data_IF_884239996838
#
_entry.id   IF_884239996838
#
_cell.length_a   1.000
_cell.length_b   1.000
_cell.length_c   1.000
_cell.angle_alpha   90.00
_cell.angle_beta   90.00
_cell.angle_gamma   90.00
#
_symmetry.space_group_name_H-M   'P 1'
#
loop_
_entity.id
_entity.type
_entity.pdbx_description
1 polymer ?
#
# COMPACT_ATOMS: atom_id res chain seq x y z
N UNK A 1 -10.97 -32.63 29.57
CA UNK A 1 -11.00 -31.14 29.59
C UNK A 1 -12.35 -30.63 28.79
N UNK A 2 -13.67 -30.62 29.45
CA UNK A 2 -14.98 -30.12 28.73
C UNK A 2 -15.12 -29.70 27.45
N UNK A 3 -15.10 -29.99 25.97
CA UNK A 3 -15.25 -29.73 24.51
C UNK A 3 -16.14 -28.69 24.54
N UNK A 4 -17.24 -28.74 25.06
CA UNK A 4 -18.86 -27.93 25.36
C UNK A 4 -18.86 -27.05 26.71
N UNK A 5 -19.21 -26.13 26.42
CA UNK A 5 -19.30 -25.14 28.02
C UNK A 5 -20.95 -25.88 28.91
N UNK A 6 -20.37 -25.92 30.30
CA UNK A 6 -21.27 -26.37 31.28
C UNK A 6 -21.47 -24.70 32.35
N UNK A 7 -22.99 -25.11 33.07
CA UNK A 7 -23.20 -24.33 33.68
C UNK A 7 -22.58 -23.58 34.53
N UNK A 8 -20.87 -23.63 34.68
CA UNK A 8 -20.75 -23.05 35.79
C UNK A 8 -19.40 -22.78 35.09
N UNK A 9 -18.76 -22.91 33.70
CA UNK A 9 -17.37 -22.87 33.03
C UNK A 9 -17.73 -23.26 31.35
N UNK A 10 -17.04 -22.25 30.38
CA UNK A 10 -16.55 -22.25 29.45
C UNK A 10 -16.04 -23.68 28.72
N UNK A 11 -16.31 -24.10 27.90
CA UNK A 11 -15.95 -25.33 26.92
C UNK A 11 -14.58 -25.20 26.48
N UNK A 12 -13.57 -25.86 25.61
CA UNK A 12 -12.25 -25.85 25.80
C UNK A 12 -12.21 -24.51 24.27
N UNK A 13 -13.47 -25.57 23.41
CA UNK A 13 -13.27 -24.57 22.20
C UNK A 13 -13.54 -23.11 22.01
N UNK A 14 -14.47 -22.60 22.82
CA UNK A 14 -14.83 -20.89 23.02
C UNK A 14 -13.57 -20.46 23.86
N UNK A 15 -13.15 -21.35 24.93
CA UNK A 15 -11.72 -20.66 25.58
C UNK A 15 -10.79 -20.71 24.82
N UNK A 16 -10.50 -21.50 23.22
CA UNK A 16 -9.14 -21.72 22.48
C UNK A 16 -9.70 -20.04 21.47
N UNK A 17 -10.77 -20.52 20.94
CA UNK A 17 -11.19 -18.92 20.03
C UNK A 17 -10.95 -17.75 20.62
N UNK A 18 -11.16 -17.66 22.05
CA UNK A 18 -11.17 -16.44 23.00
C UNK A 18 -9.82 -15.81 22.77
N UNK A 19 -8.72 -16.96 23.90
CA UNK A 19 -7.50 -16.78 24.32
C UNK A 19 -6.68 -16.41 22.65
N UNK A 20 -6.76 -17.59 21.44
CA UNK A 20 -6.01 -17.18 20.25
C UNK A 20 -6.33 -15.91 19.65
N UNK A 21 -7.66 -15.43 19.43
CA UNK A 21 -8.16 -14.03 19.32
C UNK A 21 -7.35 -12.77 20.02
N UNK A 22 -7.57 -12.87 21.48
CA UNK A 22 -6.95 -12.13 21.97
C UNK A 22 -5.80 -11.80 22.13
N UNK A 23 -4.92 -13.04 21.57
CA UNK A 23 -3.48 -12.75 21.34
C UNK A 23 -3.31 -12.51 19.80
N UNK A 24 -3.70 -12.55 19.15
CA UNK A 24 -3.19 -11.96 17.93
C UNK A 24 -3.67 -10.67 17.75
N UNK A 25 -5.23 -10.23 18.24
CA UNK A 25 -5.48 -9.39 18.21
C UNK A 25 -4.49 -8.01 18.55
N UNK A 26 -3.99 -8.21 19.94
CA UNK A 26 -3.47 -7.67 20.66
C UNK A 26 -1.96 -7.52 20.12
N UNK A 27 -1.77 -8.45 19.43
CA UNK A 27 -0.38 -8.12 18.57
C UNK A 27 -0.32 -7.32 17.12
N UNK A 28 -1.76 -7.35 16.28
CA UNK A 28 -2.24 -7.02 15.18
C UNK A 28 -2.33 -5.39 15.63
N UNK A 29 -2.53 -4.94 16.95
CA UNK A 29 -2.78 -3.73 17.78
C UNK A 29 -1.44 -2.95 17.51
N UNK A 30 -0.95 -3.69 17.99
CA UNK A 30 0.83 -3.11 18.12
C UNK A 30 1.56 -3.10 16.91
N UNK A 31 1.49 -3.99 16.08
CA UNK A 31 2.00 -4.16 14.66
C UNK A 31 1.61 -3.38 13.86
N UNK A 32 0.24 -2.89 14.38
CA UNK A 32 -0.46 -1.67 13.03
C UNK A 32 0.07 -0.04 13.63
N UNK A 33 0.30 -0.14 14.83
CA UNK A 33 0.87 1.15 15.71
C UNK A 33 2.22 1.49 14.69
N UNK A 34 2.81 -0.15 14.85
CA UNK A 34 4.27 0.55 14.32
C UNK A 34 4.60 0.44 12.67
N UNK A 35 4.06 -0.08 12.33
CA UNK A 35 3.86 -0.20 10.63
C UNK A 35 3.25 0.92 10.34
N UNK A 36 2.51 1.80 11.18
CA UNK A 36 1.75 3.29 10.71
C UNK A 36 3.08 4.36 10.40
N UNK A 37 4.21 4.45 11.62
CA UNK A 37 4.57 5.26 11.36
C UNK A 37 6.36 5.06 10.83
N UNK A 38 6.47 3.47 10.34
CA UNK A 38 7.37 3.43 9.22
C UNK A 38 7.65 4.02 7.98
N UNK A 39 8.92 4.39 7.95
CA UNK A 39 9.24 5.20 6.43
C UNK A 39 8.73 3.56 5.60
N UNK A 40 8.81 4.01 4.25
CA UNK A 40 8.08 3.28 3.84
C UNK A 40 9.38 2.08 2.79
N UNK A 41 9.40 0.82 2.77
CA UNK A 41 10.58 0.00 2.87
C UNK A 41 10.05 -1.22 2.69
N UNK A 42 11.06 -2.07 2.25
CA UNK A 42 10.32 -3.89 1.58
C UNK A 42 9.75 -4.39 2.62
N UNK A 43 10.31 -3.81 4.25
CA UNK A 43 9.98 -4.59 5.36
C UNK A 43 8.59 -4.07 5.80
N UNK A 44 8.58 -2.71 5.64
CA UNK A 44 7.33 -1.93 6.00
C UNK A 44 5.90 -2.90 5.27
N UNK A 45 6.30 -3.31 3.66
CA UNK A 45 5.58 -3.77 3.24
C UNK A 45 5.14 -5.04 3.04
N UNK A 46 6.46 -5.79 4.26
CA UNK A 46 6.08 -7.22 4.25
C UNK A 46 5.39 -7.25 5.43
N UNK A 47 5.91 -6.42 6.60
CA UNK A 47 4.84 -6.23 7.86
C UNK A 47 3.36 -5.96 7.58
N UNK A 48 2.95 -4.91 6.38
CA UNK A 48 1.94 -5.21 5.48
C UNK A 48 0.88 -6.38 5.48
N UNK A 49 2.03 -7.23 4.32
CA UNK A 49 1.47 -8.70 4.36
C UNK A 49 0.75 -9.66 5.94
N UNK A 50 1.43 -9.62 6.43
CA UNK A 50 1.48 -10.29 7.68
C UNK A 50 0.22 -9.36 8.21
N UNK A 51 0.01 -8.67 8.78
CA UNK A 51 -0.66 -8.02 9.30
C UNK A 51 -2.59 -7.61 8.49
N UNK A 52 -2.12 -7.91 7.13
CA UNK A 52 -3.30 -8.50 6.51
C UNK A 52 -3.90 -9.55 6.85
N UNK A 53 -2.85 -10.72 6.57
CA UNK A 53 -3.38 -12.05 6.67
C UNK A 53 -3.47 -12.37 8.23
N UNK A 54 -2.82 -11.86 8.91
CA UNK A 54 -3.75 -12.14 10.36
C UNK A 54 -4.96 -11.41 11.00
N UNK A 55 -5.16 -10.58 10.24
CA UNK A 55 -6.49 -9.90 10.38
C UNK A 55 -7.10 -10.72 9.66
N UNK A 56 -7.48 -11.48 8.68
CA UNK A 56 -8.43 -12.41 7.66
C UNK A 56 -8.49 -13.62 8.52
N UNK A 57 -7.14 -14.28 9.48
CA UNK A 57 -7.68 -14.84 9.93
C UNK A 57 -8.75 -14.41 11.54
N UNK A 58 -8.42 -13.36 12.25
CA UNK A 58 -9.41 -12.67 12.90
C UNK A 58 -10.88 -12.76 12.53
N UNK A 59 -10.88 -12.58 11.52
CA UNK A 59 -12.50 -12.59 10.28
C UNK A 59 -12.71 -13.75 10.66
N UNK A 60 -12.23 -14.83 10.54
CA UNK A 60 -12.46 -16.10 10.40
C UNK A 60 -12.84 -16.73 11.35
N UNK A 61 -11.56 -16.43 12.95
CA UNK A 61 -11.91 -17.03 14.07
C UNK A 61 -13.31 -16.45 14.47
N UNK A 62 -13.70 -15.29 14.53
CA UNK A 62 -14.75 -14.34 14.87
C UNK A 62 -16.23 -15.06 13.97
N UNK A 63 -16.13 -15.24 12.92
CA UNK A 63 -17.07 -15.98 11.89
C UNK A 63 -17.55 -17.14 12.92
N UNK A 64 -15.99 -18.26 13.49
CA UNK A 64 -16.54 -19.05 13.61
C UNK A 64 -16.85 -19.62 15.10
N UNK A 65 -16.26 -18.16 16.38
CA UNK A 65 -16.66 -18.10 17.57
C UNK A 65 -18.20 -17.91 17.66
N UNK A 66 -18.85 -17.04 16.39
CA UNK A 66 -20.09 -16.83 16.56
C UNK A 66 -21.21 -18.22 16.05
N UNK A 67 -20.62 -18.62 14.89
CA UNK A 67 -21.52 -19.90 15.15
C UNK A 67 -21.08 -20.47 16.14
N UNK A 68 -20.31 -21.11 16.48
CA UNK A 68 -20.07 -21.62 17.78
C UNK A 68 -20.85 -21.34 18.84
N UNK A 69 -20.92 -19.60 19.44
CA UNK A 69 -21.65 -19.46 20.30
C UNK A 69 -23.48 -19.83 20.16
N UNK A 70 -23.80 -20.29 18.81
CA UNK A 70 -25.13 -20.46 18.58
C UNK A 70 -25.54 -22.07 19.12
N UNK A 71 -24.16 -22.91 18.77
CA UNK A 71 -24.36 -24.04 19.18
C UNK A 71 -23.94 -24.85 20.59
N UNK A 72 -23.33 -23.86 21.21
CA UNK A 72 -22.69 -24.31 22.80
C UNK A 72 -23.65 -23.69 23.67
N UNK A 73 -23.71 -24.72 24.75
CA UNK A 73 -24.56 -24.23 26.13
C UNK A 73 -24.37 -22.73 26.52
N UNK A 74 -25.28 -22.22 26.06
CA UNK A 74 -26.04 -20.83 26.52
C UNK A 74 -26.09 -20.55 28.44
N UNK A 75 -24.19 -19.89 28.60
CA UNK A 75 -24.32 -19.69 30.31
C UNK A 75 -25.00 -18.88 31.07
N UNK A 76 -25.09 -18.74 32.03
CA UNK A 76 -26.12 -17.98 32.24
C UNK A 76 -25.04 -17.45 33.28
N UNK A 77 -25.48 -15.84 33.30
CA UNK A 77 -24.89 -14.87 34.25
C UNK A 77 -24.68 -15.09 35.24
N UNK A 78 -23.81 -14.23 36.06
CA UNK A 78 -24.02 -14.99 37.83
C UNK A 78 -24.63 -13.79 38.54
N UNK A 79 -25.11 -14.38 39.31
CA UNK A 79 -25.81 -13.75 40.42
C UNK A 79 -25.97 -12.39 41.26
N UNK A 80 -24.61 -12.26 40.92
CA UNK A 80 -23.61 -11.32 41.87
C UNK A 80 -23.47 -10.03 41.13
N UNK A 81 -23.82 -10.18 39.76
CA UNK A 81 -23.79 -9.33 38.47
C UNK A 81 -25.37 -7.96 38.28
N UNK A 82 -25.19 -6.81 38.85
CA UNK A 82 -26.10 -5.90 39.02
C UNK A 82 -26.34 -5.90 36.99
N UNK A 83 -27.76 -5.26 37.18
CA UNK A 83 -28.62 -4.84 35.63
C UNK A 83 -27.88 -4.11 34.71
N UNK A 84 -27.13 -3.19 35.49
CA UNK A 84 -25.96 -2.18 34.59
C UNK A 84 -24.97 -3.11 34.23
N UNK A 85 -24.01 -3.96 34.92
CA UNK A 85 -23.14 -4.24 34.45
C UNK A 85 -23.17 -5.74 33.26
N UNK A 86 -24.74 -6.22 33.36
CA UNK A 86 -25.22 -7.30 32.57
C UNK A 86 -25.56 -6.07 30.83
N UNK A 87 -26.22 -5.39 31.49
CA UNK A 87 -25.42 -4.33 30.25
C UNK A 87 -24.65 -3.93 29.64
N UNK A 88 -23.68 -3.20 30.36
CA UNK A 88 -22.33 -2.56 30.02
C UNK A 88 -21.58 -3.91 29.32
N UNK A 89 -21.46 -4.79 30.10
CA UNK A 89 -20.96 -6.20 29.34
C UNK A 89 -21.33 -6.85 27.85
N UNK A 90 -23.10 -6.17 27.98
CA UNK A 90 -23.46 -7.07 26.50
C UNK A 90 -23.10 -6.33 25.65
N UNK A 91 -23.11 -4.64 25.98
CA UNK A 91 -23.07 -3.41 25.18
C UNK A 91 -21.58 -3.55 24.48
N UNK A 92 -20.30 -3.60 25.29
CA UNK A 92 -18.81 -3.66 25.28
C UNK A 92 -18.78 -5.19 24.18
N UNK A 93 -19.36 -6.47 24.91
CA UNK A 93 -19.25 -7.44 23.80
C UNK A 93 -19.32 -7.32 22.25
N UNK A 94 -21.22 -6.87 22.09
CA UNK A 94 -21.55 -6.26 20.48
C UNK A 94 -20.29 -5.34 19.65
N UNK A 95 -20.26 -4.17 20.57
CA UNK A 95 -18.78 -3.68 20.50
C UNK A 95 -17.55 -4.31 19.87
N UNK A 96 -16.91 -4.97 20.49
CA UNK A 96 -15.93 -6.39 19.92
C UNK A 96 -15.89 -6.43 18.56
N UNK A 97 -17.37 -7.25 18.83
CA UNK A 97 -18.07 -8.47 17.65
C UNK A 97 -17.72 -7.30 16.41
N UNK A 98 -18.19 -6.01 16.38
CA UNK A 98 -18.28 -5.38 15.56
C UNK A 98 -17.35 -4.79 14.87
N UNK A 99 -16.13 -4.66 15.83
CA UNK A 99 -14.74 -3.96 15.66
C UNK A 99 -14.12 -5.18 14.99
N UNK A 100 -14.08 -6.28 16.03
CA UNK A 100 -13.47 -8.07 15.20
C UNK A 100 -13.68 -8.22 13.48
N UNK A 101 -14.77 -7.57 13.71
CA UNK A 101 -15.61 -8.35 11.90
C UNK A 101 -15.34 -6.52 11.04
N UNK A 102 -15.52 -5.87 11.26
CA UNK A 102 -15.47 -4.28 10.31
C UNK A 102 -14.40 -4.00 10.29
N UNK A 103 -13.39 -3.95 10.93
CA UNK A 103 -11.79 -3.66 10.75
C UNK A 103 -11.52 -4.41 9.90
N UNK A 104 -11.38 -5.84 9.61
CA UNK A 104 -10.56 -6.78 8.79
C UNK A 104 -11.24 -6.78 7.46
N UNK A 105 -12.89 -6.65 7.14
CA UNK A 105 -13.03 -6.06 6.55
C UNK A 105 -13.01 -4.86 5.56
N UNK A 106 -13.08 -3.67 6.51
CA UNK A 106 -12.97 -2.34 5.77
C UNK A 106 -10.69 -2.47 5.47
N UNK A 107 -10.31 -3.02 6.39
CA UNK A 107 -9.05 -3.36 5.76
C UNK A 107 -8.58 -3.63 4.37
N UNK A 108 -9.45 -4.88 4.07
CA UNK A 108 -9.69 -5.72 3.19
C UNK A 108 -10.27 -4.57 1.82
N UNK A 109 -11.34 -3.86 1.93
CA UNK A 109 -11.80 -3.03 1.16
C UNK A 109 -10.89 -1.76 0.65
N UNK A 110 -10.28 -1.63 1.55
CA UNK A 110 -9.29 -0.48 1.97
C UNK A 110 -7.67 -0.99 0.88
N UNK A 111 -7.25 -1.86 0.74
CA UNK A 111 -6.36 -2.61 0.36
C UNK A 111 -6.97 -2.70 -1.06
N UNK A 112 -8.33 -3.53 -1.33
CA UNK A 112 -8.78 -3.51 -3.20
C UNK A 112 -8.64 -2.15 -3.91
N UNK A 113 -9.41 -1.48 -2.74
CA UNK A 113 -9.59 0.59 -3.66
C UNK A 113 -8.00 1.01 -3.51
N UNK A 114 -6.88 0.51 -3.06
CA UNK A 114 -5.75 1.17 -3.22
C UNK A 114 -4.45 0.27 -3.90
N UNK A 115 -5.57 -1.01 -4.48
CA UNK A 115 -4.55 -1.65 -5.47
C UNK A 115 -3.43 -2.20 -4.50
N UNK A 116 -3.58 -2.48 -3.76
CA UNK A 116 -2.66 -3.40 -2.97
C UNK A 116 -3.03 -4.83 -3.18
N UNK A 117 -2.02 -5.51 -3.12
CA UNK A 117 -2.58 -7.12 -3.09
C UNK A 117 -3.12 -7.39 -1.71
N UNK A 118 -4.04 -8.30 -1.48
CA UNK A 118 -4.57 -8.86 -0.35
C UNK A 118 -3.77 -10.21 -0.41
N UNK A 119 -2.50 -10.66 -0.32
CA UNK A 119 -2.06 -12.17 -0.20
C UNK A 119 -2.26 -12.03 0.92
N UNK A 120 -2.57 -13.50 1.02
CA UNK A 120 -2.31 -14.53 2.28
C UNK A 120 -1.00 -15.67 2.69
N UNK A 121 -0.84 -15.01 3.49
CA UNK A 121 0.63 -15.12 3.65
C UNK A 121 1.78 -16.06 2.03
N UNK A 122 1.65 -15.16 1.29
CA UNK A 122 1.96 -15.54 -0.16
C UNK A 122 1.45 -16.68 -0.74
N UNK A 123 0.33 -17.11 -0.44
CA UNK A 123 0.26 -18.78 -0.56
C UNK A 123 -1.21 -18.21 -2.13
N UNK A 124 -1.97 -17.59 -1.61
CA UNK A 124 -2.94 -16.68 -2.49
C UNK A 124 -3.72 -15.55 -1.81
N UNK A 125 -4.69 -14.93 -3.29
CA UNK A 125 -4.93 -13.87 -3.13
C UNK A 125 -6.34 -14.10 -2.98
N UNK A 126 -7.09 -12.85 -1.73
CA UNK A 126 -8.31 -12.56 -1.70
C UNK A 126 -9.24 -12.02 -2.91
N UNK A 127 -10.28 -12.70 -3.14
CA UNK A 127 -10.62 -11.92 -4.29
C UNK A 127 -11.21 -10.34 -4.29
N UNK A 128 -10.86 -9.91 -5.24
CA UNK A 128 -10.85 -8.21 -5.46
C UNK A 128 -12.78 -8.07 -5.82
N UNK A 129 -13.01 -7.46 -4.64
CA UNK A 129 -14.42 -6.78 -4.31
C UNK A 129 -14.70 -5.79 -5.11
N UNK A 130 -13.65 -4.19 -5.02
CA UNK A 130 -13.96 -3.63 -5.61
C UNK A 130 -13.05 -2.57 -6.41
N UNK A 131 -13.24 -2.11 -7.40
CA UNK A 131 -12.12 -1.76 -8.26
C UNK A 131 -11.53 -0.49 -7.83
N UNK A 132 -10.16 0.07 -8.23
CA UNK A 132 -9.57 1.27 -7.53
C UNK A 132 -10.30 2.54 -7.86
N UNK A 133 -10.13 2.64 -6.50
CA UNK A 133 -11.04 4.24 -6.28
C UNK A 133 -10.17 5.10 -5.18
N UNK A 134 -9.94 6.09 -5.60
CA UNK A 134 -9.56 6.89 -4.14
C UNK A 134 -10.11 7.65 -3.11
N UNK A 135 -11.57 7.80 -3.06
CA UNK A 135 -12.34 8.40 -2.71
C UNK A 135 -13.00 7.53 -1.76
N UNK A 136 -12.83 6.02 -1.94
CA UNK A 136 -13.21 4.64 -1.31
C UNK A 136 -11.82 4.44 -0.27
N UNK A 137 -10.91 3.97 -1.19
CA UNK A 137 -9.56 4.31 -0.21
C UNK A 137 -9.75 5.32 1.28
N UNK A 138 -9.70 6.55 0.96
CA UNK A 138 -9.75 7.45 2.17
C UNK A 138 -10.52 7.25 2.98
N UNK A 139 -12.24 6.65 2.67
CA UNK A 139 -13.30 6.13 3.31
C UNK A 139 -12.60 5.07 4.40
N UNK A 140 -12.27 3.96 3.67
CA UNK A 140 -12.05 2.65 3.93
C UNK A 140 -10.81 3.14 5.02
N UNK A 141 -9.55 3.87 5.14
CA UNK A 141 -8.85 4.24 5.74
C UNK A 141 -9.03 4.45 6.99
N UNK A 142 -10.03 5.39 6.79
CA UNK A 142 -11.23 6.03 8.34
C UNK A 142 -11.50 5.19 8.44
N UNK A 143 -12.55 4.57 8.24
CA UNK A 143 -13.10 3.45 8.74
C UNK A 143 -12.40 2.59 9.39
N UNK A 144 -11.55 1.82 8.75
CA UNK A 144 -10.16 1.08 9.60
C UNK A 144 -9.84 1.99 10.76
N UNK A 145 -9.31 2.82 10.71
CA UNK A 145 -8.85 3.45 12.07
C UNK A 145 -9.96 4.10 13.30
N UNK A 146 -11.20 4.39 12.52
CA UNK A 146 -12.02 4.21 14.32
C UNK A 146 -12.34 2.76 14.55
N UNK A 147 -12.51 1.79 13.93
CA UNK A 147 -12.23 0.31 14.76
C UNK A 147 -11.43 0.09 15.22
N UNK A 148 -10.49 0.84 15.02
CA UNK A 148 -9.40 0.61 15.71
C UNK A 148 -9.05 1.31 17.22
N UNK A 149 -9.16 2.50 17.38
CA UNK A 149 -9.54 3.36 18.30
C UNK A 149 -10.64 2.27 19.36
N UNK A 150 -12.00 2.03 18.60
CA UNK A 150 -13.23 1.50 19.20
C UNK A 150 -12.69 0.28 20.04
N UNK A 151 -11.88 -0.42 18.96
CA UNK A 151 -11.38 -1.79 19.43
C UNK A 151 -10.57 -1.50 20.88
N UNK A 152 -10.03 -0.46 20.59
CA UNK A 152 -8.81 -0.54 21.96
C UNK A 152 -9.43 -0.21 23.04
N UNK A 153 -10.51 1.21 22.79
CA UNK A 153 -10.97 1.33 24.07
C UNK A 153 -11.90 0.05 24.10
N UNK A 154 -12.87 -0.95 23.67
CA UNK A 154 -13.67 -1.61 24.43
C UNK A 154 -12.48 -2.87 24.64
N UNK A 155 -11.73 -3.26 24.07
CA UNK A 155 -10.60 -4.28 24.80
C UNK A 155 -10.17 -3.70 25.86
N UNK A 156 -9.72 -2.64 26.16
CA UNK A 156 -9.38 -1.67 28.16
C UNK A 156 -10.52 -1.81 28.54
N UNK A 157 -11.93 -1.59 28.15
CA UNK A 157 -13.18 -1.51 29.04
C UNK A 157 -13.40 -3.20 29.57
N UNK A 158 -13.14 -3.97 28.48
CA UNK A 158 -13.50 -5.47 28.84
C UNK A 158 -12.56 -6.04 29.94
N UNK A 159 -11.20 -5.69 29.55
CA UNK A 159 -9.98 -6.22 30.60
C UNK A 159 -10.20 -5.48 31.95
N UNK A 160 -10.90 -4.06 32.17
CA UNK A 160 -11.30 -3.44 33.38
C UNK A 160 -11.85 -4.14 34.07
N UNK A 161 -12.97 -4.49 33.47
CA UNK A 161 -14.44 -5.07 33.92
C UNK A 161 -13.97 -6.72 34.61
N UNK A 162 -13.17 -7.22 33.27
CA UNK A 162 -12.84 -8.71 34.17
C UNK A 162 -11.71 -8.87 35.46
N UNK A 163 -10.85 -7.41 35.31
CA UNK A 163 -10.01 -7.32 36.55
C UNK A 163 -10.70 -7.05 37.69
N UNK A 164 -11.59 -6.15 37.78
CA UNK A 164 -12.81 -5.25 38.51
C UNK A 164 -13.62 -6.89 39.14
N UNK A 165 -14.07 -7.67 38.27
CA UNK A 165 -14.81 -9.05 38.32
C UNK A 165 -14.26 -10.29 39.62
N UNK A 166 -12.59 -10.14 38.97
CA UNK A 166 -11.56 -10.61 39.47
C UNK A 166 -11.35 -10.58 40.88
N UNK A 167 -10.94 -9.10 41.02
CA UNK A 167 -10.21 -9.01 42.22
C UNK A 167 -11.02 -7.83 43.51
N UNK A 168 -11.67 -7.36 42.80
CA UNK A 168 -12.65 -6.42 43.57
C UNK A 168 -13.98 -7.36 44.34
N UNK A 169 -14.61 -7.81 43.52
CA UNK A 169 -16.13 -8.64 43.53
C UNK A 169 -15.60 -9.67 43.87
N UNK A 170 -14.47 -10.32 43.43
CA UNK A 170 -14.03 -11.98 43.56
C UNK A 170 -14.90 -12.69 43.23
N UNK A 171 -15.62 -12.60 42.07
CA UNK A 171 -16.68 -13.72 41.57
C UNK A 171 -15.66 -14.65 40.29
N UNK A 172 -16.19 -15.49 39.89
CA UNK A 172 -16.05 -16.46 38.81
C UNK A 172 -15.61 -16.20 37.52
N UNK A 173 -16.59 -14.86 37.39
CA UNK A 173 -16.12 -14.46 35.47
C UNK A 173 -14.83 -14.19 35.18
N UNK A 174 -13.51 -14.38 35.78
CA UNK A 174 -12.22 -14.87 34.92
C UNK A 174 -12.14 -15.95 34.60
N UNK A 175 -12.57 -16.78 35.44
CA UNK A 175 -11.89 -18.14 36.34
C UNK A 175 -13.08 -18.87 35.18
N UNK A 176 -14.09 -18.83 34.54
CA UNK A 176 -14.91 -19.49 33.87
C UNK A 176 -13.79 -19.03 32.86
N UNK A 177 -13.12 -18.23 31.89
CA UNK A 177 -12.31 -18.35 31.01
C UNK A 177 -11.04 -18.77 31.00
N UNK A 178 -10.54 -19.36 31.94
CA UNK A 178 -9.36 -20.24 32.18
C UNK A 178 -8.45 -19.48 32.52
N UNK A 179 -8.54 -19.53 34.09
CA UNK A 179 -7.66 -19.03 35.10
C UNK A 179 -6.11 -18.76 35.10
N UNK A 180 -5.60 -20.25 34.51
CA UNK A 180 -4.31 -20.55 34.20
C UNK A 180 -3.64 -19.96 32.80
N UNK A 181 -4.33 -19.96 32.06
CA UNK A 181 -4.17 -19.32 30.43
C UNK A 181 -4.13 -17.72 30.84
N UNK A 182 -4.78 -16.94 31.70
CA UNK A 182 -4.88 -15.61 31.77
C UNK A 182 -3.08 -14.94 31.63
N UNK A 183 -2.75 -15.54 32.64
CA UNK A 183 -0.96 -15.14 32.89
C UNK A 183 0.06 -15.38 31.93
N UNK A 184 -0.01 -16.86 31.16
CA UNK A 184 0.42 -16.84 29.77
C UNK A 184 0.12 -15.74 28.68
N UNK A 185 -0.82 -15.93 28.75
CA UNK A 185 -1.19 -14.49 27.29
C UNK A 185 -1.07 -13.34 27.94
N UNK A 186 -1.05 -12.78 29.24
CA UNK A 186 -0.13 -11.76 29.27
C UNK A 186 1.08 -11.93 30.00
N UNK A 187 2.12 -12.56 30.15
CA UNK A 187 3.26 -12.91 30.14
C UNK A 187 4.03 -12.82 28.28
N UNK A 188 3.25 -13.60 27.63
CA UNK A 188 3.37 -13.59 26.08
C UNK A 188 3.44 -12.02 24.99
N UNK A 189 2.40 -11.78 25.52
CA UNK A 189 1.74 -10.13 24.91
C UNK A 189 2.55 -8.80 25.93
N UNK A 190 2.41 -8.94 26.77
CA UNK A 190 3.73 -8.33 27.48
C UNK A 190 5.22 -8.19 26.85
N UNK A 191 5.82 -9.53 26.42
CA UNK A 191 7.23 -9.81 25.91
C UNK A 191 7.09 -9.66 24.30
N UNK A 192 6.50 -8.90 23.94
CA UNK A 192 5.69 -8.18 22.60
C UNK A 192 6.03 -7.27 22.63
N UNK A 193 6.01 -6.08 23.83
CA UNK A 193 6.60 -4.59 23.58
C UNK A 193 8.40 -4.48 23.87
N UNK A 194 8.85 -5.39 24.68
CA UNK A 194 10.58 -5.37 24.00
C UNK A 194 11.16 -5.56 22.92
N UNK A 195 10.26 -6.33 22.40
CA UNK A 195 10.67 -6.60 20.89
C UNK A 195 10.60 -5.17 20.28
N UNK A 196 9.30 -4.69 19.89
CA UNK A 196 9.03 -2.94 20.01
C UNK A 196 10.43 -2.24 20.17
N UNK A 197 10.76 -2.14 21.55
CA UNK A 197 11.55 -1.39 21.56
C UNK A 197 12.95 -1.64 21.16
N UNK A 198 13.62 -3.35 20.93
CA UNK A 198 15.09 -3.60 20.57
C UNK A 198 14.71 -3.39 18.95
N UNK A 199 13.69 -3.52 18.39
CA UNK A 199 13.58 -3.23 16.72
C UNK A 199 14.20 -1.52 16.31
N UNK A 200 13.04 -0.85 17.45
CA UNK A 200 13.43 0.50 17.23
C UNK A 200 14.91 1.46 17.47
N UNK A 201 15.47 0.88 18.19
CA UNK A 201 16.64 0.98 18.58
C UNK A 201 17.95 1.03 17.92
N UNK A 202 17.42 -0.26 16.88
CA UNK A 202 18.61 -0.77 16.19
C UNK A 202 18.48 -0.34 14.81
N UNK A 203 17.21 0.64 14.21
CA UNK A 203 16.82 1.16 12.88
C UNK A 203 17.17 2.52 12.95
N UNK A 204 16.84 2.54 14.35
CA UNK A 204 17.33 4.49 14.62
C UNK A 204 19.00 4.89 14.19
N UNK A 205 19.50 3.56 14.66
CA UNK A 205 20.95 3.72 14.67
C UNK A 205 21.71 3.36 12.97
N UNK A 206 20.80 3.11 12.12
CA UNK A 206 21.05 3.23 10.54
C UNK A 206 20.64 3.79 9.66
N UNK A 207 20.06 4.78 10.40
CA UNK A 207 19.36 6.09 9.33
C UNK A 207 20.47 7.32 9.19
N UNK A 208 20.64 7.31 10.91
CA UNK A 208 21.80 8.19 11.06
C UNK A 208 23.18 8.88 10.66
N UNK A 209 23.68 7.40 9.72
CA UNK A 209 25.39 7.19 9.30
C UNK A 209 24.82 7.83 7.76
N UNK A 210 23.79 7.63 6.90
CA UNK A 210 23.52 7.98 5.61
C UNK A 210 23.40 9.66 5.44
N UNK A 211 23.30 10.51 5.76
CA UNK A 211 22.45 11.81 5.54
C UNK A 211 23.50 13.00 5.29
N UNK A 212 24.63 12.71 5.08
CA UNK A 212 26.05 13.54 5.36
C UNK A 212 26.64 13.69 4.12
N UNK A 213 25.77 15.07 3.35
CA UNK A 213 26.61 15.74 2.51
C UNK A 213 26.06 15.55 1.00
N UNK A 214 25.49 16.81 0.58
CA UNK A 214 25.72 16.94 -0.83
C UNK A 214 25.23 18.43 -1.08
N UNK A 215 25.70 20.04 -2.00
CA UNK A 215 25.38 21.55 -2.12
C UNK A 215 25.07 21.13 -3.43
N UNK A 216 24.02 22.16 -3.07
CA UNK A 216 23.13 22.99 -4.64
C UNK A 216 24.54 23.36 -5.57
N UNK A 217 23.63 22.50 -6.92
CA UNK A 217 24.12 24.16 -7.99
C UNK A 217 22.73 24.20 -9.12
N UNK A 218 22.19 25.51 -8.85
CA UNK A 218 20.67 25.67 -10.10
C UNK A 218 21.13 26.05 -11.14
N UNK A 219 20.63 25.58 -12.48
CA UNK A 219 21.05 25.99 -13.89
C UNK A 219 19.59 26.35 -14.50
N UNK A 220 19.06 27.29 -14.74
CA UNK A 220 17.94 27.85 -15.79
C UNK A 220 17.81 27.43 -16.54
N UNK A 221 16.15 27.52 -17.22
CA UNK A 221 15.59 27.09 -18.23
C UNK A 221 16.13 28.42 -19.86
N UNK A 222 15.82 27.76 -21.06
CA UNK A 222 15.70 28.77 -22.08
C UNK A 222 14.49 28.06 -22.98
N UNK A 223 13.81 29.13 -23.20
CA UNK A 223 12.76 29.10 -24.48
C UNK A 223 14.06 29.32 -26.24
N UNK A 224 12.86 28.93 -26.98
CA UNK A 224 12.76 29.04 -28.16
C UNK A 224 11.92 28.05 -29.35
N UNK A 225 10.64 29.07 -29.54
CA UNK A 225 10.75 29.00 -31.07
C UNK A 225 9.76 28.08 -32.11
N UNK A 226 8.74 28.44 -32.64
CA UNK A 226 8.04 27.85 -33.34
C UNK A 226 8.77 27.95 -35.08
N UNK A 227 8.65 26.21 -35.45
CA UNK A 227 8.88 26.32 -36.88
C UNK A 227 7.74 25.57 -37.41
N UNK A 228 8.12 25.60 -38.42
CA UNK A 228 6.59 24.81 -39.45
C UNK A 228 6.93 22.88 -39.25
N UNK A 229 5.88 22.29 -39.14
CA UNK A 229 5.61 21.31 -38.81
C UNK A 229 5.70 20.71 -37.57
N UNK A 230 5.41 21.62 -36.31
CA UNK A 230 5.40 21.57 -35.28
C UNK A 230 4.05 20.83 -34.36
N UNK A 231 4.14 19.89 -33.98
CA UNK A 231 2.85 18.86 -33.35
C UNK A 231 2.28 19.84 -31.91
N UNK A 232 0.56 20.10 -31.65
CA UNK A 232 0.00 20.29 -30.34
C UNK A 232 -0.05 19.57 -30.13
N UNK A 233 0.25 19.53 -28.62
CA UNK A 233 0.03 18.14 -27.90
C UNK A 233 -1.69 18.68 -27.22
N UNK A 234 -2.50 17.48 -27.16
CA UNK A 234 -3.68 17.55 -26.67
C UNK A 234 -3.80 17.28 -25.54
N UNK A 235 -3.09 17.87 -23.85
CA UNK A 235 -2.62 17.37 -22.49
C UNK A 235 -3.42 16.43 -21.74
N UNK A 236 -4.89 16.73 -22.27
CA UNK A 236 -5.89 16.21 -21.83
C UNK A 236 -6.45 14.67 -21.77
N UNK A 237 -6.20 14.71 -23.60
CA UNK A 237 -6.18 13.18 -24.25
C UNK A 237 -4.81 13.00 -24.08
N UNK A 238 -3.86 13.01 -23.32
CA UNK A 238 -2.62 12.61 -23.47
C UNK A 238 -2.23 11.86 -22.28
N UNK A 239 -1.36 10.69 -21.82
CA UNK A 239 -0.92 10.34 -21.33
C UNK A 239 0.45 9.93 -21.18
N UNK A 240 1.21 9.54 -20.21
CA UNK A 240 2.46 8.71 -19.43
C UNK A 240 2.45 7.89 -18.57
N UNK A 241 2.24 6.86 -18.95
CA UNK A 241 1.95 5.92 -17.55
C UNK A 241 2.87 4.83 -17.63
N UNK A 242 3.01 4.01 -16.68
CA UNK A 242 4.24 3.25 -16.21
C UNK A 242 2.99 2.00 -15.69
N UNK A 243 3.98 0.64 -15.23
CA UNK A 243 3.22 -0.54 -14.95
C UNK A 243 4.65 -1.15 -14.16
N UNK A 244 4.63 -1.21 -12.99
CA UNK A 244 5.94 -1.94 -12.36
C UNK A 244 5.23 -2.98 -11.30
N UNK A 245 6.32 -4.49 -10.98
CA UNK A 245 5.64 -5.20 -10.10
C UNK A 245 5.79 -5.31 -8.43
N UNK A 246 4.97 -5.04 -7.91
CA UNK A 246 5.08 -5.09 -6.46
C UNK A 246 4.80 -6.53 -5.64
N UNK A 247 5.79 -7.33 -5.12
CA UNK A 247 5.38 -8.53 -4.88
C UNK A 247 4.78 -9.32 -5.81
N UNK A 248 5.07 -9.25 -6.96
CA UNK A 248 4.91 -9.93 -7.83
C UNK A 248 3.22 -9.65 -8.96
N UNK A 249 2.28 -8.42 -7.78
CA UNK A 249 1.23 -8.11 -8.60
C UNK A 249 1.91 -6.62 -9.47
N UNK A 250 0.88 -6.38 -10.47
CA UNK A 250 1.10 -4.89 -11.53
C UNK A 250 0.36 -3.99 -10.79
N UNK A 251 1.27 -2.96 -10.70
CA UNK A 251 0.75 -1.92 -10.25
C UNK A 251 1.08 -0.45 -11.34
N UNK A 252 0.02 0.28 -11.55
CA UNK A 252 0.04 1.07 -12.23
C UNK A 252 0.43 2.59 -11.67
N UNK A 253 0.87 3.66 -12.86
CA UNK A 253 1.64 4.81 -12.15
C UNK A 253 1.43 5.70 -12.97
N UNK A 254 1.45 6.82 -13.13
CA UNK A 254 1.25 8.29 -14.41
C UNK A 254 2.23 9.25 -13.67
N UNK A 255 2.38 10.52 -14.72
CA UNK A 255 2.51 11.48 -14.11
C UNK A 255 1.95 12.61 -14.89
N UNK A 256 1.15 13.25 -13.64
CA UNK A 256 0.70 14.65 -14.21
C UNK A 256 1.36 15.86 -15.02
N UNK A 257 1.90 16.01 -14.65
CA UNK A 257 2.82 17.06 -15.39
C UNK A 257 4.28 16.76 -16.05
N UNK A 258 3.83 17.00 -17.41
CA UNK A 258 4.92 16.87 -18.41
C UNK A 258 4.95 17.71 -19.48
N UNK A 259 5.59 17.92 -20.20
CA UNK A 259 5.82 18.81 -21.66
C UNK A 259 6.27 18.57 -22.54
N UNK A 260 6.03 18.57 -23.94
CA UNK A 260 6.71 18.08 -25.10
C UNK A 260 6.74 19.12 -26.19
N UNK A 261 7.90 19.01 -27.28
CA UNK A 261 8.21 19.47 -28.53
C UNK A 261 8.14 18.09 -29.20
N UNK A 262 7.24 18.11 -29.95
CA UNK A 262 7.15 17.43 -31.39
C UNK A 262 6.97 17.94 -32.84
N UNK A 263 8.42 17.95 -33.11
CA UNK A 263 8.36 18.26 -34.91
C UNK A 263 8.60 16.60 -35.52
N UNK A 264 7.52 16.52 -36.26
CA UNK A 264 7.18 15.08 -36.84
C UNK A 264 6.62 15.20 -38.56
N UNK A 265 7.74 14.87 -39.45
CA UNK A 265 7.32 14.60 -40.64
C UNK A 265 7.52 13.40 -41.40
N UNK A 266 6.31 12.39 -41.69
CA UNK A 266 6.18 11.15 -42.14
C UNK A 266 7.23 10.83 -42.94
N UNK A 267 7.02 11.77 -43.99
CA UNK A 267 8.22 11.76 -44.86
C UNK A 267 9.69 12.23 -45.45
N UNK A 268 9.74 12.78 -43.98
CA UNK A 268 10.96 13.84 -43.72
C UNK A 268 11.52 13.40 -41.97
N UNK A 269 12.14 12.05 -42.05
CA UNK A 269 12.24 11.70 -40.65
C UNK A 269 14.10 12.05 -40.29
N UNK A 270 14.80 13.12 -41.16
CA UNK A 270 15.48 13.14 -40.90
C UNK A 270 16.01 14.92 -40.25
N UNK A 271 14.65 15.46 -40.55
CA UNK A 271 14.36 16.85 -39.85
C UNK A 271 13.24 16.77 -39.12
N UNK A 272 13.27 15.70 -38.34
CA UNK A 272 11.73 15.10 -37.27
C UNK A 272 12.49 15.17 -36.08
N UNK A 273 11.97 15.46 -34.81
CA UNK A 273 12.89 15.45 -33.75
C UNK A 273 11.64 15.25 -32.75
N UNK A 274 11.87 14.93 -30.98
CA UNK A 274 10.89 14.76 -30.19
C UNK A 274 11.61 15.05 -28.89
N UNK A 275 11.20 16.12 -28.09
CA UNK A 275 11.54 16.22 -27.10
C UNK A 275 10.78 15.98 -25.76
N UNK A 276 10.63 15.79 -24.77
CA UNK A 276 10.13 14.96 -23.72
C UNK A 276 10.48 15.47 -22.43
N UNK A 277 9.84 16.41 -21.56
CA UNK A 277 9.88 16.84 -20.18
C UNK A 277 9.19 16.52 -19.27
N UNK A 278 9.88 15.37 -18.63
CA UNK A 278 8.24 15.25 -17.23
C UNK A 278 9.05 16.06 -15.73
N UNK A 279 8.00 16.34 -15.56
CA UNK A 279 8.58 16.58 -13.75
C UNK A 279 8.36 15.28 -12.79
N UNK A 280 8.62 15.26 -12.24
CA UNK A 280 9.06 14.14 -11.31
C UNK A 280 8.01 13.67 -9.96
N UNK A 281 7.84 15.57 -9.44
CA UNK A 281 7.15 15.12 -8.76
C UNK A 281 5.39 15.18 -8.84
N UNK A 282 4.98 15.11 -9.92
CA UNK A 282 3.96 15.05 -10.37
C UNK A 282 3.65 13.12 -10.36
N UNK A 283 4.31 12.35 -9.89
CA UNK A 283 4.24 10.95 -10.14
C UNK A 283 3.13 10.56 -8.74
N UNK A 284 2.31 9.70 -9.54
CA UNK A 284 0.73 9.34 -9.06
C UNK A 284 1.15 7.76 -9.38
N UNK A 285 0.82 6.78 -8.39
CA UNK A 285 0.67 5.60 -7.85
C UNK A 285 -0.59 5.33 -7.21
N UNK A 286 -1.56 6.17 -7.09
CA UNK A 286 -2.71 5.80 -6.47
C UNK A 286 -2.64 5.52 -4.62
N UNK A 287 -1.53 6.06 -4.40
CA UNK A 287 -0.68 5.56 -3.39
C UNK A 287 0.16 6.92 -2.62
N UNK A 288 0.00 7.77 -1.50
CA UNK A 288 0.60 8.91 -1.02
C UNK A 288 2.01 8.73 -0.63
N UNK A 289 1.78 7.37 0.12
CA UNK A 289 3.02 6.50 0.59
C UNK A 289 4.09 6.10 -0.61
N UNK A 290 3.46 6.32 -1.65
CA UNK A 290 4.41 5.43 -2.57
C UNK A 290 4.85 6.36 -3.83
N UNK A 291 4.06 7.14 -3.54
CA UNK A 291 4.51 8.58 -4.11
C UNK A 291 5.63 9.57 -3.56
N UNK A 292 5.33 9.65 -2.37
CA UNK A 292 6.71 10.07 -1.40
C UNK A 292 7.84 9.44 -1.53
N UNK A 293 7.68 7.80 -1.55
CA UNK A 293 9.05 7.13 -1.57
C UNK A 293 9.05 7.32 -3.25
N UNK A 294 8.60 7.29 -4.00
CA UNK A 294 9.61 7.55 -5.59
C UNK A 294 10.09 8.89 -5.86
N UNK A 295 9.77 9.82 -4.97
CA UNK A 295 10.31 11.16 -5.42
C UNK A 295 11.76 11.32 -4.39
N UNK A 296 11.80 9.92 -3.34
CA UNK A 296 12.84 10.23 -2.36
C UNK A 296 14.41 10.22 -2.79
N UNK A 297 15.89 10.06 -2.28
CA UNK A 297 16.54 10.33 -2.67
C UNK A 297 17.04 8.63 -3.33
N UNK A 298 16.31 7.63 -2.49
CA UNK A 298 16.71 6.70 -3.06
C UNK A 298 16.15 6.11 -3.79
N UNK A 299 15.04 6.56 -4.93
CA UNK A 299 14.71 6.49 -6.26
C UNK A 299 14.86 7.39 -7.03
N UNK A 300 13.94 8.45 -7.46
CA UNK A 300 14.37 9.72 -8.52
C UNK A 300 14.64 10.15 -7.93
N UNK A 301 14.51 10.75 -6.96
CA UNK A 301 16.06 11.51 -6.10
C UNK A 301 15.41 13.00 -6.63
N UNK A 302 14.56 13.41 -7.01
CA UNK A 302 13.96 14.85 -7.09
C UNK A 302 14.22 15.83 -6.95
N UNK A 303 14.46 15.69 -5.28
CA UNK A 303 15.18 17.33 -5.00
C UNK A 303 16.69 17.79 -6.20
N UNK A 304 17.25 16.62 -6.50
CA UNK A 304 18.56 16.65 -6.97
C UNK A 304 18.19 16.93 -8.19
N UNK A 305 17.24 16.02 -9.27
CA UNK A 305 16.97 15.53 -10.49
C UNK A 305 15.43 15.81 -10.59
N UNK A 306 14.57 17.13 -11.12
CA UNK A 306 13.44 17.59 -10.82
C UNK A 306 12.50 17.11 -12.11
N UNK A 307 13.40 17.07 -12.77
CA UNK A 307 12.49 16.72 -14.44
C UNK A 307 13.05 15.43 -14.71
N UNK A 308 12.71 14.53 -15.68
CA UNK A 308 12.96 13.71 -16.47
C UNK A 308 13.68 14.06 -17.82
N UNK A 309 14.45 13.69 -18.77
CA UNK A 309 14.08 13.98 -19.92
C UNK A 309 14.31 13.27 -20.81
N UNK A 310 13.57 12.84 -22.40
CA UNK A 310 13.71 12.64 -23.28
C UNK A 310 14.65 13.44 -24.42
N UNK A 311 14.80 13.01 -25.36
CA UNK A 311 15.81 13.63 -26.65
C UNK A 311 15.96 12.74 -27.58
N UNK A 312 15.21 12.67 -28.90
CA UNK A 312 15.32 12.28 -30.07
C UNK A 312 16.55 12.62 -30.59
N UNK A 313 17.11 11.01 -31.27
CA UNK A 313 18.11 11.13 -31.86
C UNK A 313 18.21 11.00 -33.56
N UNK A 314 17.18 10.27 -33.77
CA UNK A 314 16.60 9.66 -35.17
C UNK A 314 15.82 9.03 -34.72
N UNK A 315 14.88 8.90 -36.01
CA UNK A 315 13.96 8.12 -36.58
C UNK A 315 14.07 6.99 -37.44
N UNK A 316 13.28 5.67 -37.54
CA UNK A 316 13.56 4.75 -38.37
C UNK A 316 12.01 4.65 -38.96
N UNK A 317 11.50 4.08 -40.29
CA UNK A 317 10.14 3.68 -41.01
C UNK A 317 10.19 1.90 -40.91
N UNK A 318 9.45 1.65 -40.10
CA UNK A 318 9.01 0.15 -40.35
C UNK A 318 7.96 -0.12 -40.93
N UNK A 319 7.33 0.67 -40.88
CA UNK A 319 5.79 0.65 -42.22
C UNK A 319 5.27 2.02 -42.22
N UNK A 320 4.29 2.35 -43.12
CA UNK A 320 3.68 3.13 -43.60
C UNK A 320 3.12 3.98 -42.12
N UNK A 321 2.98 3.49 -41.26
CA UNK A 321 2.48 3.84 -40.24
C UNK A 321 2.75 3.54 -38.77
N UNK A 322 4.11 2.71 -38.62
CA UNK A 322 5.09 2.28 -37.81
C UNK A 322 6.47 2.45 -38.00
N UNK A 323 6.77 3.24 -36.46
CA UNK A 323 8.30 3.50 -36.40
C UNK A 323 9.02 3.45 -35.65
N UNK A 324 9.97 3.18 -35.56
CA UNK A 324 11.41 3.25 -33.85
C UNK A 324 11.59 4.73 -33.93
N UNK A 325 11.67 5.21 -32.89
CA UNK A 325 12.08 6.39 -32.16
C UNK A 325 13.52 5.84 -31.16
N UNK A 326 14.96 6.47 -31.82
CA UNK A 326 15.83 5.97 -30.88
C UNK A 326 16.32 7.77 -29.89
N UNK A 327 16.86 7.47 -28.63
CA UNK A 327 16.65 8.69 -28.16
C UNK A 327 17.85 8.65 -26.79
N UNK A 328 18.11 9.89 -26.28
CA UNK A 328 18.73 9.76 -24.75
C UNK A 328 17.59 9.84 -24.26
N UNK A 329 17.61 9.29 -23.08
CA UNK A 329 16.64 9.22 -21.89
C UNK A 329 17.24 9.56 -20.59
N UNK A 330 17.14 10.69 -20.10
CA UNK A 330 17.86 10.98 -18.85
C UNK A 330 16.86 10.61 -17.50
N UNK A 331 16.91 9.70 -16.91
CA UNK A 331 16.43 9.65 -15.45
C UNK A 331 17.64 9.41 -14.67
N UNK A 332 16.94 10.35 -13.54
CA UNK A 332 18.07 10.79 -12.10
C UNK A 332 19.06 10.99 -12.71
N UNK A 333 19.42 11.72 -13.54
CA UNK A 333 20.69 12.07 -13.95
C UNK A 333 21.69 11.03 -14.74
N UNK A 334 21.22 9.94 -14.93
CA UNK A 334 21.33 8.68 -15.54
C UNK A 334 21.18 8.74 -17.03
N UNK A 335 22.06 9.04 -17.86
CA UNK A 335 21.34 8.88 -19.58
C UNK A 335 22.00 7.83 -19.95
N UNK A 336 20.48 7.19 -20.60
CA UNK A 336 20.94 5.84 -21.27
C UNK A 336 19.78 5.81 -22.85
N UNK A 337 20.96 5.45 -24.07
CA UNK A 337 20.83 5.25 -25.17
C UNK A 337 19.06 4.09 -25.58
N UNK A 338 18.28 4.78 -25.53
CA UNK A 338 16.82 3.92 -25.61
C UNK A 338 16.03 3.97 -26.97
N UNK A 339 15.24 2.68 -27.18
CA UNK A 339 15.04 3.14 -28.70
C UNK A 339 13.37 1.76 -28.34
N UNK A 340 12.43 2.56 -29.34
CA UNK A 340 11.32 2.19 -29.04
C UNK A 340 10.05 2.43 -30.17
N UNK A 341 9.23 1.55 -30.50
CA UNK A 341 8.26 1.42 -31.46
C UNK A 341 6.97 2.21 -30.96
N UNK A 342 7.08 2.83 -32.04
CA UNK A 342 5.35 3.57 -31.88
C UNK A 342 4.50 3.94 -32.97
N UNK A 343 3.42 3.55 -33.33
CA UNK A 343 2.30 4.12 -34.43
C UNK A 343 1.56 5.05 -34.30
N UNK A 344 1.32 5.94 -35.29
CA UNK A 344 0.32 6.61 -35.92
C UNK A 344 -0.96 6.12 -36.14
N UNK A 345 -2.14 6.92 -35.62
CA UNK A 345 -3.44 6.52 -36.37
C UNK A 345 -4.03 8.18 -36.55
N UNK A 346 -5.07 7.79 -37.72
CA UNK A 346 -5.63 9.27 -37.88
C UNK A 346 -4.90 10.05 -38.53
N UNK A 347 -4.92 11.32 -39.09
CA UNK A 347 -4.32 12.62 -39.66
C UNK A 347 -3.78 13.38 -39.36
N UNK A 348 -3.22 14.84 -40.12
CA UNK A 348 -3.14 16.37 -39.21
C UNK A 348 -3.72 16.81 -38.44
N UNK A 349 -5.28 16.80 -38.65
CA UNK A 349 -6.12 17.25 -37.70
C UNK A 349 -6.19 16.80 -36.43
N UNK A 350 -6.17 15.32 -36.78
CA UNK A 350 -5.72 14.46 -35.46
C UNK A 350 -5.37 12.87 -35.36
N UNK A 351 -4.09 12.94 -34.73
CA UNK A 351 -3.20 11.88 -34.89
C UNK A 351 -3.13 11.58 -33.23
N UNK A 352 -3.36 10.39 -33.31
CA UNK A 352 -3.05 9.73 -31.87
C UNK A 352 -1.52 9.16 -32.21
N UNK A 353 -0.59 9.03 -30.95
CA UNK A 353 0.65 8.40 -31.01
C UNK A 353 0.47 7.40 -29.67
N UNK A 354 0.40 6.08 -30.06
CA UNK A 354 0.77 4.73 -29.08
C UNK A 354 2.13 4.44 -29.19
N UNK A 355 2.93 4.05 -27.95
CA UNK A 355 4.28 3.28 -28.04
C UNK A 355 4.65 2.83 -26.39
N UNK A 356 4.76 1.52 -26.48
CA UNK A 356 4.95 0.59 -25.10
C UNK A 356 6.15 -0.05 -25.39
N UNK A 357 6.96 0.40 -24.04
CA UNK A 357 8.18 -0.57 -24.26
C UNK A 357 8.76 -0.82 -22.51
N UNK A 358 9.63 -1.86 -22.49
CA UNK A 358 10.01 -1.73 -21.08
C UNK A 358 11.28 -1.19 -20.70
N UNK A 359 11.57 -0.46 -19.60
CA UNK A 359 12.71 -0.12 -19.18
C UNK A 359 13.58 -0.76 -17.77
N UNK A 360 14.65 -1.09 -17.43
CA UNK A 360 15.07 -1.03 -16.32
C UNK A 360 15.23 -0.20 -15.65
N UNK A 361 14.46 -0.35 -14.39
CA UNK A 361 14.97 0.68 -13.05
C UNK A 361 16.31 0.25 -12.87
N UNK A 362 16.70 -0.46 -12.55
CA UNK A 362 18.19 -0.28 -11.37
C UNK A 362 19.23 0.35 -12.83
N UNK A 363 18.92 0.12 -14.05
CA UNK A 363 20.31 0.83 -15.43
C UNK A 363 19.85 2.52 -15.03
N UNK A 364 19.12 3.23 -14.61
CA UNK A 364 19.11 4.78 -14.48
C UNK A 364 19.36 4.71 -12.44
N UNK A 365 19.87 3.96 -11.83
CA UNK A 365 20.30 3.71 -10.15
C UNK A 365 19.02 4.04 -9.17
N UNK A 366 17.35 4.04 -9.84
CA UNK A 366 16.26 3.93 -8.95
C UNK A 366 16.03 2.74 -8.49
N UNK A 367 15.53 3.35 -7.46
CA UNK A 367 15.63 2.04 -5.94
C UNK A 367 16.74 1.25 -5.66
N UNK A 368 17.91 2.30 -4.43
CA UNK A 368 18.65 1.87 -4.07
C UNK A 368 18.45 1.02 -3.06
N UNK A 369 19.64 1.22 -2.66
CA UNK A 369 20.00 0.65 -0.18
C UNK A 369 19.39 -0.72 -0.53
N UNK A 370 18.05 -1.04 0.39
CA UNK A 370 17.47 -1.81 0.28
C UNK A 370 16.55 -2.17 -0.73
N UNK A 371 16.22 -1.11 -1.92
CA UNK A 371 15.03 -1.27 -3.09
C UNK A 371 16.17 -1.93 -4.14
N UNK A 372 17.01 -2.26 -3.85
CA UNK A 372 18.12 -2.74 -5.00
C UNK A 372 17.59 -4.35 -5.03
N UNK A 373 17.02 -4.69 -4.43
CA UNK A 373 16.57 -6.37 -4.44
C UNK A 373 15.12 -6.44 -5.61
N UNK A 374 14.65 -7.28 -6.25
CA UNK A 374 13.85 -7.08 -7.06
C UNK A 374 12.66 -8.27 -7.29
N UNK A 375 12.87 -8.96 -5.79
CA UNK A 375 11.43 -9.02 -5.16
C UNK A 375 10.32 -8.57 -4.56
N UNK A 376 11.15 -7.49 -3.97
CA UNK A 376 9.40 -6.65 -3.15
C UNK A 376 9.05 -5.93 -4.59
N UNK A 377 10.28 -5.29 -5.45
CA UNK A 377 10.06 -4.72 -6.49
C UNK A 377 10.42 -5.10 -7.61
N UNK A 378 10.20 -4.90 -8.66
CA UNK A 378 10.64 -6.11 -10.00
C UNK A 378 11.34 -4.51 -10.84
N UNK A 379 12.49 -5.19 -11.45
CA UNK A 379 13.29 -4.42 -12.25
C UNK A 379 12.36 -3.72 -13.65
N UNK A 380 12.26 -4.61 -14.48
CA UNK A 380 11.28 -4.18 -15.39
C UNK A 380 10.27 -3.41 -15.27
N UNK A 381 10.24 -2.27 -16.01
CA UNK A 381 9.09 -1.42 -15.77
C UNK A 381 8.65 -0.99 -17.33
N UNK A 382 7.10 -1.48 -17.32
CA UNK A 382 6.94 -1.08 -18.61
C UNK A 382 6.09 0.73 -19.23
N UNK A 383 6.41 0.66 -19.76
CA UNK A 383 6.30 1.90 -20.23
C UNK A 383 4.97 2.00 -21.06
N UNK A 384 3.79 3.05 -20.93
CA UNK A 384 2.86 3.33 -22.43
C UNK A 384 2.86 4.80 -22.19
N UNK A 385 3.25 5.39 -23.54
CA UNK A 385 2.74 6.99 -24.24
C UNK A 385 1.81 6.56 -24.92
N UNK A 386 0.52 7.13 -24.92
CA UNK A 386 -0.82 7.79 -25.51
C UNK A 386 -0.53 9.26 -25.70
N UNK A 387 -0.44 9.78 -26.94
CA UNK A 387 -0.60 11.32 -27.15
C UNK A 387 -1.38 11.32 -28.37
N UNK A 388 -1.96 11.84 -27.91
CA UNK A 388 -3.35 13.01 -28.94
C UNK A 388 -2.72 14.16 -29.61
N UNK A 389 -2.45 14.45 -30.40
CA UNK A 389 -1.65 15.67 -30.90
C UNK A 389 -2.50 16.79 -32.47
N UNK A 390 -2.39 17.36 -32.86
CA UNK A 390 -3.08 17.89 -34.09
C UNK A 390 -1.97 18.62 -34.64
N UNK A 391 -1.54 19.29 -36.06
CA UNK A 391 -0.98 20.23 -36.38
C UNK A 391 -1.70 21.06 -37.21
N UNK A 392 -1.39 22.65 -36.81
CA UNK A 392 -1.94 23.30 -37.56
C UNK A 392 -1.21 24.00 -38.87
N UNK A 393 -2.27 24.11 -39.87
CA UNK A 393 -2.09 24.05 -41.69
C UNK A 393 -1.40 25.40 -41.93
#
# INVERSE_FOLDING_TARGET
MPVKSKSNQFGHIARTFHWASALIVLCLLAIGYYMAEMAFSPFKLELYTYHKSFGMIILGLTVLRVIWKHIDVRIKPLDTHTRLEHFLSKFIHILLYIGLIGMPISGWLMSNAGEFPNSFFGLFEFPHLVEKNEELFKLTRSVHSIFAYMLILAIGLHIVGALKHHIIDKDNTLKRMGGKIVLAVIGIAILCVPVYFIVLETFEKLETTSQATQTHTKLSSKTTTHTDNQWIIDYQNSKIAFIFTQYGENISGHFDQWDATVIFDKEDLENSSAAISIDIASIKTGSDDRDQQAISTEWFSQADFPKAHFKSTHFEKTSENSFIIHGDLNLRGITQNISFPFKLQGDKAKTVVNAEFPLSRLHFGIGQGQWKETNAIGDQVDISIHLTAHQEN
#
